data_IF_138991977041
#
_entry.id   IF_138991977041
#
_cell.length_a   1.000
_cell.length_b   1.000
_cell.length_c   1.000
_cell.angle_alpha   90.00
_cell.angle_beta   90.00
_cell.angle_gamma   90.00
#
_symmetry.space_group_name_H-M   'P 1'
#
loop_
_entity.id
_entity.type
_entity.pdbx_description
1 polymer ?
#
# COMPACT_ATOMS: atom_id res chain seq x y z
N UNK A 1 5.13 -9.33 -11.83
CA UNK A 1 5.49 -8.65 -10.33
C UNK A 1 5.74 -6.71 -10.67
N UNK A 2 4.22 -6.17 -9.50
CA UNK A 2 4.28 -4.96 -10.10
C UNK A 2 5.14 -4.29 -8.34
N UNK A 3 6.15 -5.16 -8.06
CA UNK A 3 7.11 -4.37 -6.78
C UNK A 3 8.90 -4.71 -7.69
N UNK A 4 9.28 -4.01 -7.25
CA UNK A 4 10.69 -3.77 -7.47
C UNK A 4 11.80 -3.66 -6.49
N UNK A 5 12.86 -4.36 -5.59
CA UNK A 5 13.65 -3.96 -4.97
C UNK A 5 14.61 -3.45 -5.23
N UNK A 6 14.80 -2.03 -4.73
CA UNK A 6 15.86 -1.20 -4.99
C UNK A 6 17.21 -1.42 -4.20
N UNK A 7 17.01 -1.66 -2.94
CA UNK A 7 17.84 -2.04 -1.90
C UNK A 7 17.50 -2.76 -0.80
N UNK A 8 18.93 -3.45 0.03
CA UNK A 8 18.05 -4.55 1.05
C UNK A 8 17.50 -3.89 1.85
N UNK A 9 16.46 -4.34 2.49
CA UNK A 9 15.06 -4.58 3.64
C UNK A 9 14.93 -5.63 4.38
N UNK A 10 16.29 -6.06 4.77
CA UNK A 10 16.28 -7.00 5.96
C UNK A 10 15.95 -6.74 7.51
N UNK A 11 16.43 -5.20 7.68
CA UNK A 11 15.91 -4.95 8.78
C UNK A 11 14.06 -4.76 9.41
N UNK A 12 13.25 -5.10 8.13
CA UNK A 12 12.03 -5.44 7.99
C UNK A 12 11.54 -6.49 8.72
N UNK A 13 12.71 -7.61 8.87
CA UNK A 13 12.50 -8.82 9.95
C UNK A 13 12.28 -8.69 10.82
N UNK A 14 12.91 -7.74 11.92
CA UNK A 14 12.86 -7.21 13.24
C UNK A 14 12.19 -6.06 13.35
N UNK A 15 11.10 -6.38 12.23
CA UNK A 15 9.78 -4.73 12.60
C UNK A 15 9.06 -5.47 13.57
N UNK A 16 8.37 -4.60 13.92
CA UNK A 16 6.87 -4.90 14.83
C UNK A 16 5.99 -5.52 14.13
N UNK A 17 4.44 -6.69 14.09
CA UNK A 17 4.18 -6.93 13.66
C UNK A 17 2.65 -6.61 14.26
N UNK A 18 1.64 -6.19 13.53
CA UNK A 18 1.45 -5.96 12.05
C UNK A 18 1.70 -4.56 11.84
N UNK A 19 2.49 -4.54 10.29
CA UNK A 19 3.54 -3.55 9.97
C UNK A 19 2.88 -2.93 8.62
N UNK A 20 2.80 -2.06 8.24
CA UNK A 20 2.03 -1.52 7.09
C UNK A 20 2.60 -0.27 6.31
N UNK A 21 2.39 0.22 5.21
CA UNK A 21 3.16 1.71 4.71
C UNK A 21 1.66 2.19 4.59
N UNK A 22 1.67 3.65 5.03
CA UNK A 22 0.37 4.42 4.77
C UNK A 22 1.06 5.31 3.31
N UNK A 23 0.15 5.40 2.34
CA UNK A 23 0.58 6.63 1.45
C UNK A 23 -0.73 7.00 1.33
N UNK A 24 -0.36 8.53 0.71
CA UNK A 24 -1.36 9.27 0.21
C UNK A 24 -1.89 8.95 -0.71
N UNK A 25 -3.42 8.93 -0.38
CA UNK A 25 -4.23 8.42 -1.26
C UNK A 25 -3.74 8.80 -3.05
N UNK A 26 -4.57 7.76 -3.82
CA UNK A 26 -3.86 7.82 -4.97
C UNK A 26 -5.02 8.81 -5.47
N UNK A 27 -4.47 9.34 -6.75
CA UNK A 27 -5.23 11.16 -7.31
C UNK A 27 -6.99 10.79 -7.43
N UNK A 28 -7.32 9.54 -7.52
CA UNK A 28 -8.75 9.33 -7.77
C UNK A 28 -8.92 9.32 -6.38
N UNK A 29 -8.54 8.78 -5.57
CA UNK A 29 -9.16 8.37 -4.05
C UNK A 29 -8.66 9.55 -3.32
N UNK A 30 -8.28 11.03 -4.00
CA UNK A 30 -7.96 12.38 -2.98
C UNK A 30 -9.88 13.20 -3.41
N UNK A 31 -10.07 12.59 -4.91
CA UNK A 31 -11.47 13.20 -5.09
C UNK A 31 -12.41 12.61 -4.18
N UNK A 32 -12.23 11.47 -3.56
CA UNK A 32 -13.13 11.40 -2.81
C UNK A 32 -13.05 11.47 -1.32
N UNK A 33 -12.44 12.38 -0.97
CA UNK A 33 -11.61 12.78 0.18
C UNK A 33 -10.96 11.83 0.91
N UNK A 34 -10.63 11.04 0.46
CA UNK A 34 -9.24 9.92 0.98
C UNK A 34 -7.85 10.58 1.33
N UNK A 35 -7.56 11.03 2.23
CA UNK A 35 -6.38 11.66 2.07
C UNK A 35 -4.93 10.55 2.31
N UNK A 36 -5.62 9.54 3.28
CA UNK A 36 -4.24 8.57 2.87
C UNK A 36 -5.14 6.94 2.89
N UNK A 37 -4.34 6.27 2.76
CA UNK A 37 -4.88 4.86 2.63
C UNK A 37 -3.50 3.97 2.56
N UNK A 38 -3.92 2.87 3.28
CA UNK A 38 -3.17 1.56 3.51
C UNK A 38 -2.85 1.37 2.39
N UNK A 39 -1.74 0.74 2.34
CA UNK A 39 -0.96 0.16 0.81
C UNK A 39 -0.78 -1.25 0.79
N UNK A 40 -1.64 -1.95 -0.08
CA UNK A 40 -1.43 -3.54 -0.40
C UNK A 40 -0.31 -4.14 -0.98
N UNK A 41 0.66 -3.64 -1.02
CA UNK A 41 2.17 -3.88 -1.48
C UNK A 41 2.92 -5.03 -0.75
N UNK A 42 3.24 -4.32 0.26
CA UNK A 42 3.94 -4.55 1.60
C UNK A 42 2.69 -4.80 2.54
N UNK A 43 3.70 -5.96 3.68
CA UNK A 43 2.92 -5.79 4.74
C UNK A 43 3.82 -6.70 5.40
N UNK A 44 4.34 -6.03 7.02
CA UNK A 44 5.28 -7.20 8.00
C UNK A 44 4.32 -7.97 9.16
N UNK A 45 3.89 -9.20 8.83
CA UNK A 45 3.26 -9.86 9.78
C UNK A 45 3.80 -10.87 10.17
N UNK A 46 2.98 -11.88 11.41
CA UNK A 46 3.89 -13.07 12.18
C UNK A 46 2.77 -13.72 11.75
N UNK A 47 3.45 -14.88 11.24
CA UNK A 47 2.67 -16.20 11.01
C UNK A 47 1.86 -16.62 12.33
N UNK A 48 0.20 -17.25 11.71
CA UNK A 48 -0.18 -17.39 13.35
C UNK A 48 -1.42 -17.80 12.76
N UNK A 49 -2.08 -19.25 12.77
CA UNK A 49 -3.28 -19.86 12.81
C UNK A 49 -4.46 -18.83 13.22
N UNK A 50 -4.35 -18.46 14.53
CA UNK A 50 -5.47 -17.38 14.68
C UNK A 50 -5.47 -16.49 14.19
N UNK A 51 -4.23 -15.82 14.13
CA UNK A 51 -4.74 -14.18 12.68
C UNK A 51 -5.34 -15.18 11.53
N UNK A 52 -5.07 -15.99 10.99
CA UNK A 52 -5.52 -16.48 9.70
C UNK A 52 -7.24 -16.71 10.05
N UNK A 53 -7.69 -17.54 11.16
CA UNK A 53 -9.11 -17.53 11.31
C UNK A 53 -9.58 -16.38 11.36
N UNK A 54 -8.54 -15.41 12.29
CA UNK A 54 -9.56 -14.20 12.18
C UNK A 54 -9.73 -12.97 10.79
N UNK A 55 -8.89 -13.26 9.93
CA UNK A 55 -9.02 -12.46 8.88
C UNK A 55 -9.82 -13.61 7.95
N UNK A 56 -10.08 -14.70 8.22
CA UNK A 56 -11.29 -15.62 7.29
C UNK A 56 -12.13 -15.24 7.89
N UNK A 57 -12.65 -15.15 9.12
CA UNK A 57 -14.18 -14.70 9.63
C UNK A 57 -14.52 -13.49 9.29
N UNK A 58 -13.78 -12.21 9.77
CA UNK A 58 -13.45 -10.85 9.36
C UNK A 58 -13.78 -11.19 7.49
N UNK A 59 -13.14 -11.65 6.88
CA UNK A 59 -13.96 -12.03 5.11
C UNK A 59 -14.85 -12.08 5.12
N UNK A 60 -15.89 -13.01 5.87
CA UNK A 60 -16.69 -13.56 5.48
C UNK A 60 -17.70 -12.56 6.12
N UNK A 61 -17.77 -11.62 7.52
CA UNK A 61 -18.76 -10.68 7.69
C UNK A 61 -18.32 -9.34 6.88
N UNK A 62 -17.50 -9.22 6.27
CA UNK A 62 -17.29 -8.00 5.01
C UNK A 62 -18.16 -8.17 4.25
N UNK A 63 -19.38 -7.09 4.63
CA UNK A 63 -20.70 -6.83 3.88
C UNK A 63 -20.65 -6.62 2.52
N UNK A 64 -20.90 -7.16 1.62
CA UNK A 64 -21.41 -6.74 0.25
C UNK A 64 -22.15 -5.45 0.08
N UNK A 65 -22.33 -5.15 0.92
CA UNK A 65 -23.15 -3.51 0.90
C UNK A 65 -22.35 -2.14 0.97
N UNK A 66 -23.51 -1.10 0.79
CA UNK A 66 -22.80 -0.17 0.82
C UNK A 66 -22.19 0.71 1.99
N UNK A 67 -21.41 1.48 2.46
CA UNK A 67 -20.55 1.90 3.49
C UNK A 67 -20.92 3.31 3.45
N UNK A 68 -21.72 4.06 3.75
CA UNK A 68 -21.86 5.40 3.58
C UNK A 68 -20.83 6.55 4.49
N UNK A 69 -20.08 7.55 4.31
CA UNK A 69 -19.01 8.40 5.06
C UNK A 69 -20.40 9.37 5.57
N UNK A 70 -19.51 10.24 6.91
CA UNK A 70 -20.67 11.06 7.25
C UNK A 70 -21.17 12.55 6.28
N UNK A 71 -20.17 11.97 5.01
CA UNK A 71 -20.71 12.96 3.83
C UNK A 71 -21.54 12.63 2.97
N UNK A 72 -22.03 11.12 3.42
CA UNK A 72 -23.21 10.57 2.53
C UNK A 72 -22.64 10.22 1.10
N UNK A 73 -21.45 10.03 0.97
CA UNK A 73 -20.52 9.28 -0.05
C UNK A 73 -20.57 7.40 0.38
N UNK A 74 -20.80 6.67 -0.06
CA UNK A 74 -21.32 5.20 0.01
C UNK A 74 -20.23 4.36 -1.10
N UNK A 75 -19.32 3.94 -0.33
CA UNK A 75 -18.45 2.80 -0.72
C UNK A 75 -19.16 1.40 -0.22
N UNK A 76 -19.21 0.59 -1.53
CA UNK A 76 -18.94 -0.94 -1.28
C UNK A 76 -17.55 -1.71 -0.87
N UNK A 77 -17.63 -2.42 -0.66
CA UNK A 77 -16.37 -3.06 -1.02
C UNK A 77 -15.80 -3.19 -2.38
N UNK A 78 -14.74 -2.91 -2.50
CA UNK A 78 -14.34 -2.98 -3.56
C UNK A 78 -13.78 -4.87 -4.17
N UNK A 79 -13.72 -5.94 -3.54
CA UNK A 79 -12.97 -6.72 -3.34
C UNK A 79 -11.80 -6.88 -3.67
N UNK A 80 -11.04 -5.71 -2.88
CA UNK A 80 -9.43 -5.29 -3.08
C UNK A 80 -9.41 -5.88 -1.47
N UNK A 81 -7.62 -6.58 -1.40
CA UNK A 81 -7.28 -6.60 -0.58
C UNK A 81 -7.32 -5.06 0.45
N UNK A 82 -6.66 -4.84 -0.24
CA UNK A 82 -6.18 -3.04 -0.06
C UNK A 82 -7.25 -2.65 1.06
N UNK A 83 -8.76 -3.26 0.86
CA UNK A 83 -9.70 -2.61 1.67
C UNK A 83 -9.94 -3.83 2.76
N UNK A 84 -9.87 -4.89 2.26
CA UNK A 84 -9.93 -6.48 3.05
C UNK A 84 -8.78 -5.42 4.68
N UNK A 85 -7.58 -5.34 4.09
CA UNK A 85 -6.40 -5.01 5.21
C UNK A 85 -6.89 -4.14 5.54
N UNK A 86 -7.56 -2.92 5.27
CA UNK A 86 -7.90 -1.15 6.03
C UNK A 86 -8.98 -1.55 7.32
N UNK A 87 -10.10 -2.45 6.85
CA UNK A 87 -10.94 -2.76 7.42
C UNK A 87 -10.45 -3.80 8.71
N UNK A 88 -9.41 -4.85 8.30
CA UNK A 88 -8.84 -5.96 9.39
C UNK A 88 -8.13 -5.10 10.27
N UNK A 89 -7.32 -4.67 9.88
CA UNK A 89 -5.97 -3.64 11.05
C UNK A 89 -6.53 -3.05 11.38
N UNK A 90 -7.36 -2.16 12.64
CA UNK A 90 -7.16 -1.16 12.72
C UNK A 90 -6.41 -0.52 13.66
N UNK A 91 -5.15 -0.69 14.04
CA UNK A 91 -4.34 0.34 14.30
C UNK A 91 -2.85 -1.06 14.12
N UNK A 92 -2.48 -0.91 13.14
CA UNK A 92 -1.16 -1.60 12.67
C UNK A 92 0.28 -0.23 12.59
N UNK A 93 0.97 -1.03 13.20
CA UNK A 93 2.93 -0.14 13.10
C UNK A 93 2.90 0.46 12.06
N UNK A 94 3.16 1.78 11.84
CA UNK A 94 3.46 2.73 10.32
C UNK A 94 5.16 2.50 9.78
N UNK A 95 5.13 1.79 9.12
CA UNK A 95 6.06 2.08 8.60
C UNK A 95 6.56 2.76 7.14
N UNK A 96 7.99 3.56 7.48
CA UNK A 96 8.21 4.44 6.99
C UNK A 96 8.00 3.99 4.84
N UNK A 97 7.46 5.46 4.68
CA UNK A 97 7.44 4.97 3.35
C UNK A 97 8.21 4.92 2.18
N UNK A 98 9.75 4.81 2.58
CA UNK A 98 10.50 4.40 1.83
C UNK A 98 10.47 2.84 1.48
N UNK A 99 10.22 1.96 2.42
CA UNK A 99 10.09 0.33 2.67
C UNK A 99 9.06 -0.06 1.23
N UNK A 100 8.32 0.92 0.76
CA UNK A 100 7.20 0.74 -0.29
C UNK A 100 6.61 2.00 -0.78
N UNK A 101 7.25 2.55 -2.00
CA UNK A 101 6.93 3.65 -2.71
C UNK A 101 6.47 3.34 -3.47
N UNK A 102 5.17 4.09 -4.16
CA UNK A 102 4.28 3.66 -5.36
C UNK A 102 5.01 4.92 -6.52
N UNK A 103 4.72 4.62 -8.27
CA UNK A 103 5.28 5.53 -9.13
C UNK A 103 4.60 6.23 -8.99
N UNK A 104 3.20 6.69 -8.37
CA UNK A 104 2.62 8.23 -8.50
C UNK A 104 3.26 9.04 -7.14
N UNK A 105 3.45 8.82 -6.84
CA UNK A 105 4.22 9.69 -5.60
C UNK A 105 5.19 10.97 -5.58
N UNK A 106 4.21 12.36 -5.07
CA UNK A 106 4.99 13.27 -5.48
C UNK A 106 6.12 13.60 -4.36
N UNK A 107 7.41 12.75 -4.56
CA UNK A 107 8.40 13.12 -3.28
C UNK A 107 9.54 13.86 -3.96
N UNK A 108 10.56 15.23 -2.95
CA UNK A 108 11.75 15.52 -3.28
C UNK A 108 12.67 14.29 -4.22
N UNK A 109 13.52 14.48 -4.86
CA UNK A 109 15.14 13.40 -5.35
C UNK A 109 15.74 12.80 -4.61
N UNK A 110 16.18 13.34 -3.48
CA UNK A 110 16.81 13.14 -2.35
C UNK A 110 16.09 12.26 -1.70
N UNK A 111 14.55 11.84 -1.32
CA UNK A 111 13.88 11.18 -0.49
C UNK A 111 14.34 9.71 -1.20
N UNK A 112 13.80 9.76 -2.98
CA UNK A 112 14.11 8.73 -3.88
C UNK A 112 15.40 7.82 -3.56
N UNK A 113 16.12 8.51 -2.85
CA UNK A 113 17.79 7.75 -2.43
C UNK A 113 17.38 6.96 -1.37
N UNK A 114 16.62 7.05 -0.79
CA UNK A 114 16.20 6.36 0.74
C UNK A 114 15.36 5.06 0.14
N UNK A 115 14.29 5.38 -0.93
CA UNK A 115 13.89 4.25 -1.43
C UNK A 115 14.34 2.68 -1.36
N UNK A 116 13.64 1.83 -0.60
CA UNK A 116 14.44 0.37 -0.98
C UNK A 116 13.45 -0.50 -1.84
N UNK A 117 12.02 -0.50 -1.47
CA UNK A 117 11.16 -1.00 -2.93
C UNK A 117 10.11 0.18 -3.43
N UNK A 118 10.17 0.07 -4.57
CA UNK A 118 8.79 0.87 -5.54
C UNK A 118 8.34 -0.77 -5.78
N UNK A 119 6.44 0.18 -5.36
CA UNK A 119 5.43 -0.76 -6.19
C UNK A 119 4.98 0.07 -7.52
N UNK A 120 5.12 -0.34 -7.97
CA UNK A 120 4.48 0.17 -9.87
C UNK A 120 2.93 -0.40 -10.46
N UNK A 121 2.06 0.73 -9.78
CA UNK A 121 0.49 0.09 -10.23
C UNK A 121 0.40 0.66 -11.30
N UNK A 122 0.14 -0.39 -12.24
CA UNK A 122 -0.32 -0.33 -13.41
C UNK A 122 -0.64 0.95 -14.18
N UNK A 123 -2.15 1.21 -13.42
CA UNK A 123 -3.09 2.26 -13.59
C UNK A 123 -2.67 3.70 -13.60
N UNK A 124 -0.92 3.71 -13.16
CA UNK A 124 -0.03 4.47 -13.05
C UNK A 124 0.80 5.01 -13.64
N UNK A 125 1.04 4.31 -15.06
CA UNK A 125 2.17 4.48 -16.00
C UNK A 125 2.42 5.82 -16.54
N UNK A 126 1.69 6.40 -16.47
CA UNK A 126 1.75 8.11 -16.61
C UNK A 126 2.38 8.64 -16.07
N UNK A 127 2.30 8.49 -14.61
CA UNK A 127 3.14 8.80 -13.59
C UNK A 127 4.63 8.66 -13.79
N UNK A 128 4.99 7.83 -14.66
CA UNK A 128 6.39 7.48 -14.56
C UNK A 128 7.33 8.38 -14.89
N UNK A 129 7.27 9.44 -15.92
CA UNK A 129 8.22 10.12 -15.72
C UNK A 129 8.11 11.18 -14.77
N UNK A 130 7.39 10.80 -13.56
CA UNK A 130 7.93 12.01 -12.33
C UNK A 130 8.88 10.84 -11.44
N UNK A 131 9.24 9.64 -11.93
CA UNK A 131 10.72 8.72 -11.10
C UNK A 131 11.87 9.16 -11.88
N UNK A 132 12.96 9.59 -10.73
CA UNK A 132 14.24 9.92 -10.42
C UNK A 132 14.97 8.63 -12.02
N UNK A 133 16.30 9.34 -12.81
CA UNK A 133 16.02 7.94 -13.94
C UNK A 133 16.62 7.06 -13.11
N UNK A 134 17.37 7.39 -11.98
CA UNK A 134 18.44 6.22 -11.13
C UNK A 134 17.19 4.80 -10.79
N UNK A 135 16.04 5.44 -10.29
CA UNK A 135 14.84 4.46 -10.16
C UNK A 135 14.04 3.94 -11.14
N UNK A 136 13.71 4.59 -12.54
CA UNK A 136 13.44 4.32 -14.05
C UNK A 136 14.21 3.08 -14.28
N UNK A 137 15.71 3.02 -14.13
CA UNK A 137 16.63 2.08 -14.60
C UNK A 137 16.88 0.68 -14.12
N UNK A 138 16.43 1.45 -12.55
CA UNK A 138 16.22 0.30 -11.39
C UNK A 138 15.11 -0.97 -11.44
N UNK A 139 13.91 -0.15 -12.48
CA UNK A 139 12.65 -0.81 -12.81
C UNK A 139 12.84 -1.15 -14.03
N UNK A 140 13.66 -0.99 -15.31
CA UNK A 140 14.11 -2.15 -16.21
C UNK A 140 13.81 -3.36 -15.41
N UNK A 141 12.89 -4.07 -15.67
CA UNK A 141 12.37 -5.75 -16.14
C UNK A 141 11.53 -6.18 -16.11
N UNK A 142 10.20 -5.82 -16.38
CA UNK A 142 9.36 -7.50 -16.51
C UNK A 142 8.65 -7.23 -18.15
N UNK A 143 9.32 -6.98 -18.97
CA UNK A 143 8.26 -7.30 -20.07
C UNK A 143 7.87 -8.81 -19.96
#
# INVERSE_FOLDING_TARGET
NDMAVLRNFDQLAAAETPALVWHSAAPFMLKLGERCSVSGGLFVLRPSRAEYERALAHLKGMYVGERCTRKGVCFRYDGSDQEFWRSFYSRPYELPIRFHATNYLKMPRDEWRHVRAIHFISGFKNFDTRLPIFVRNNMKYQK
#
